data_IF_901115734766
#
_entry.id   IF_901115734766
#
_cell.length_a   1.000
_cell.length_b   1.000
_cell.length_c   1.000
_cell.angle_alpha   90.00
_cell.angle_beta   90.00
_cell.angle_gamma   90.00
#
_symmetry.space_group_name_H-M   'P 1'
#
loop_
_entity.id
_entity.type
_entity.pdbx_description
1 polymer ?
#
# COMPACT_ATOMS: atom_id res chain seq x y z
N UNK A 1 -3.97 -19.47 5.96
CA UNK A 1 -5.21 -18.99 6.58
C UNK A 1 -4.95 -17.69 7.49
N UNK A 2 -5.10 -16.50 6.30
CA UNK A 2 -4.36 -15.26 6.79
C UNK A 2 -5.09 -14.41 7.04
N UNK A 3 -6.78 -14.36 6.61
CA UNK A 3 -7.84 -12.94 6.08
C UNK A 3 -8.28 -12.81 7.34
N UNK A 4 -8.66 -13.71 8.67
CA UNK A 4 -9.41 -13.52 9.72
C UNK A 4 -9.18 -12.28 10.52
N UNK A 5 -7.99 -11.96 10.68
CA UNK A 5 -7.72 -10.77 11.60
C UNK A 5 -6.97 -9.36 11.34
N UNK A 6 -7.70 -8.91 9.90
CA UNK A 6 -7.71 -7.53 9.50
C UNK A 6 -5.82 -6.74 9.17
N UNK A 7 -5.35 -8.03 9.15
CA UNK A 7 -3.27 -7.80 8.97
C UNK A 7 -3.30 -8.68 7.06
N UNK A 8 -2.84 -7.68 6.20
CA UNK A 8 -2.50 -8.37 5.08
C UNK A 8 -0.90 -8.48 5.03
N UNK A 9 -1.14 -10.13 4.54
CA UNK A 9 0.53 -10.10 4.42
C UNK A 9 1.25 -10.22 3.18
N UNK A 10 2.15 -9.61 3.40
CA UNK A 10 2.72 -9.60 2.07
C UNK A 10 3.85 -10.46 2.31
N UNK A 11 4.24 -11.46 1.09
CA UNK A 11 5.31 -12.50 1.58
C UNK A 11 5.83 -11.99 -0.36
N UNK A 12 6.77 -11.58 -0.54
CA UNK A 12 7.55 -10.85 -1.66
C UNK A 12 6.21 -10.75 -2.97
N UNK A 13 5.48 -10.16 -2.55
CA UNK A 13 4.49 -9.51 -2.90
C UNK A 13 4.56 -8.30 -4.50
N UNK A 14 4.39 -8.39 -5.45
CA UNK A 14 4.10 -6.76 -5.79
C UNK A 14 3.92 -5.87 -5.45
N UNK A 15 4.11 -4.26 -5.64
CA UNK A 15 3.54 -3.42 -4.81
C UNK A 15 2.44 -3.00 -5.76
N UNK A 16 2.17 -3.30 -6.95
CA UNK A 16 1.03 -3.13 -7.49
C UNK A 16 -0.07 -4.21 -7.23
N UNK A 17 0.31 -5.14 -6.98
CA UNK A 17 -0.73 -5.90 -6.74
C UNK A 17 -1.14 -5.55 -4.91
N UNK A 18 -0.49 -5.39 -4.21
CA UNK A 18 -0.46 -4.96 -2.49
C UNK A 18 -1.11 -3.78 -2.88
N UNK A 19 -1.27 -2.53 -3.70
CA UNK A 19 -2.12 -1.78 -3.75
C UNK A 19 -3.57 -1.92 -4.04
N UNK A 20 -3.79 -2.85 -5.33
CA UNK A 20 -5.24 -3.19 -5.57
C UNK A 20 -5.67 -3.57 -4.54
N UNK A 21 -4.99 -4.79 -3.88
CA UNK A 21 -5.32 -5.84 -2.23
C UNK A 21 -6.01 -4.64 -1.73
N UNK A 22 -4.89 -3.29 -1.03
CA UNK A 22 -5.31 -2.71 0.01
C UNK A 22 -6.61 -1.34 -0.21
N UNK A 23 -6.66 -1.12 -1.47
CA UNK A 23 -7.68 -0.47 -2.17
C UNK A 23 -8.84 -1.11 -2.14
N UNK A 24 -8.61 -2.57 -1.81
CA UNK A 24 -10.00 -3.02 -1.67
C UNK A 24 -11.00 -2.68 -0.46
N UNK A 25 -9.73 -2.74 0.89
CA UNK A 25 -10.57 -2.50 2.13
C UNK A 25 -10.53 -1.01 2.21
N UNK A 26 -9.84 -0.16 1.79
CA UNK A 26 -9.78 1.52 1.96
C UNK A 26 -10.96 2.06 1.41
N UNK A 27 -11.51 3.07 1.67
CA UNK A 27 -12.62 4.19 0.96
C UNK A 27 -11.72 5.25 0.75
N UNK A 28 -11.74 5.36 -0.43
CA UNK A 28 -11.09 5.97 -1.33
C UNK A 28 -10.35 5.37 -2.83
N UNK A 29 -9.13 6.15 -3.34
CA UNK A 29 -8.33 5.87 -4.07
C UNK A 29 -6.92 5.81 -4.07
N UNK A 30 -6.32 4.85 -4.49
CA UNK A 30 -4.83 4.65 -4.38
C UNK A 30 -4.57 4.73 -5.83
N UNK A 31 -3.66 5.86 -6.41
CA UNK A 31 -2.95 6.11 -7.24
C UNK A 31 -1.62 5.46 -7.53
N UNK A 32 -1.33 4.56 -8.66
CA UNK A 32 -0.05 4.07 -8.14
C UNK A 32 1.38 4.18 -9.76
N UNK A 33 2.50 4.62 -9.18
CA UNK A 33 2.89 5.12 -10.15
C UNK A 33 3.55 3.75 -10.85
N UNK A 34 3.35 3.63 -12.92
CA UNK A 34 3.86 2.11 -13.39
C UNK A 34 5.06 1.54 -12.45
N UNK A 35 5.84 3.27 -12.80
CA UNK A 35 7.82 2.73 -12.39
C UNK A 35 7.53 1.73 -10.93
N UNK A 36 6.90 1.78 -10.40
CA UNK A 36 7.00 1.11 -8.69
C UNK A 36 6.19 -0.39 -8.67
N UNK A 37 5.44 -0.41 -9.35
CA UNK A 37 4.18 -1.57 -9.83
C UNK A 37 5.38 -3.00 -9.34
N UNK A 38 6.28 -3.24 -9.90
CA UNK A 38 7.21 -4.23 -9.66
C UNK A 38 8.01 -4.45 -8.29
N UNK A 39 8.04 -3.30 -7.80
CA UNK A 39 8.94 -2.98 -6.05
C UNK A 39 8.40 -4.27 -5.13
N UNK A 40 9.19 -4.94 -4.88
CA UNK A 40 8.38 -6.26 -3.83
C UNK A 40 8.38 -5.50 -2.27
N UNK A 41 7.21 -5.69 -1.87
CA UNK A 41 6.37 -5.34 -0.92
C UNK A 41 6.49 -7.00 0.58
N UNK A 42 7.65 -6.71 2.20
CA UNK A 42 7.12 -7.88 2.43
C UNK A 42 6.62 -7.42 3.85
N UNK A 43 6.24 -8.05 4.56
CA UNK A 43 5.93 -7.95 5.64
C UNK A 43 4.27 -8.19 6.15
N UNK A 44 3.91 -7.99 7.21
CA UNK A 44 2.22 -7.85 7.89
C UNK A 44 1.61 -6.09 7.95
N UNK A 45 0.73 -5.87 7.35
CA UNK A 45 0.03 -4.90 7.45
C UNK A 45 -1.37 -4.98 8.32
N UNK A 46 -1.52 -4.06 8.56
CA UNK A 46 -3.18 -3.84 8.93
C UNK A 46 -3.71 -2.81 8.44
N UNK A 47 -4.67 -3.76 7.78
CA UNK A 47 -6.01 -3.46 7.07
C UNK A 47 -7.11 -2.40 8.05
N UNK A 48 -6.97 -2.47 8.91
CA UNK A 48 -7.78 -1.45 9.70
C UNK A 48 -7.03 0.24 9.23
N UNK A 49 -5.88 0.48 9.65
CA UNK A 49 -5.22 1.67 9.08
C UNK A 49 -4.65 1.64 8.47
N UNK A 50 -5.06 1.98 6.92
CA UNK A 50 -4.28 2.35 5.78
C UNK A 50 -3.38 2.99 5.61
N UNK A 51 -3.64 4.04 5.91
CA UNK A 51 -2.21 5.66 6.24
C UNK A 51 -1.09 4.89 7.21
N UNK A 52 -1.57 4.09 8.35
CA UNK A 52 -0.41 3.87 9.00
C UNK A 52 0.61 2.84 7.71
N UNK A 53 -0.17 2.02 6.73
CA UNK A 53 0.32 1.04 5.97
C UNK A 53 1.15 1.95 4.96
N UNK A 54 0.84 2.83 4.55
CA UNK A 54 0.90 3.78 3.42
C UNK A 54 2.26 4.57 3.83
N UNK A 55 2.31 4.96 5.64
CA UNK A 55 3.39 5.53 6.04
C UNK A 55 4.59 4.79 6.15
N UNK A 56 4.38 3.06 6.52
CA UNK A 56 5.40 2.09 7.19
C UNK A 56 6.18 1.73 5.20
N UNK A 57 5.30 1.82 4.16
CA UNK A 57 5.70 1.58 2.67
C UNK A 57 6.42 2.42 2.37
N UNK A 58 6.83 3.97 2.89
CA UNK A 58 7.47 5.16 2.45
C UNK A 58 8.59 5.08 3.59
N UNK A 59 8.40 4.23 4.45
CA UNK A 59 9.92 4.34 5.43
C UNK A 59 10.57 2.91 4.98
N UNK A 60 10.10 1.70 4.16
CA UNK A 60 10.47 0.78 3.89
C UNK A 60 11.03 0.69 2.62
N UNK A 61 10.50 1.44 1.74
CA UNK A 61 10.79 1.34 0.61
C UNK A 61 11.18 3.09 -0.20
N UNK A 62 11.85 2.82 -1.41
CA UNK A 62 11.98 4.58 -2.02
C UNK A 62 10.84 4.87 -2.61
N UNK A 63 9.93 5.32 -1.88
CA UNK A 63 8.70 6.17 -2.32
C UNK A 63 8.18 7.47 -1.59
N UNK A 64 7.29 7.50 -2.06
CA UNK A 64 6.89 8.87 -1.50
C UNK A 64 5.07 8.97 -1.55
N UNK A 65 4.28 9.34 -0.70
CA UNK A 65 2.84 9.49 -1.06
C UNK A 65 2.81 10.51 -0.87
N UNK A 66 1.99 10.82 -2.28
CA UNK A 66 1.26 12.60 -2.88
C UNK A 66 -0.14 11.90 -2.12
N UNK A 67 -0.46 12.96 -1.03
CA UNK A 67 -1.95 12.94 -1.01
C UNK A 67 -2.45 14.34 -1.88
N UNK A 68 -3.55 13.75 -2.43
CA UNK A 68 -4.10 15.02 -3.52
C UNK A 68 -5.11 15.64 -3.08
N UNK A 69 -6.08 14.51 -1.83
CA UNK A 69 -7.17 14.62 -1.51
C UNK A 69 -7.30 13.77 0.02
N UNK A 70 -8.36 14.34 0.65
CA UNK A 70 -8.09 13.19 1.94
C UNK A 70 -8.72 11.78 1.06
N UNK A 71 -9.27 11.71 0.63
CA UNK A 71 -9.89 10.51 -0.28
C UNK A 71 -8.51 10.04 -1.62
N UNK A 72 -7.74 10.69 -1.70
CA UNK A 72 -7.35 11.07 -2.75
C UNK A 72 -5.24 10.29 -2.75
N UNK A 73 -4.99 9.25 -2.66
CA UNK A 73 -3.24 9.67 -2.28
C UNK A 73 -2.88 8.49 -4.09
N UNK A 74 -1.48 9.39 -4.30
CA UNK A 74 -1.09 8.54 -5.06
C UNK A 74 0.34 8.59 -4.64
N UNK A 75 1.27 7.13 -4.79
CA UNK A 75 2.14 6.67 -4.68
C UNK A 75 3.55 7.05 -5.87
N UNK A 76 4.54 7.29 -5.62
CA UNK A 76 5.50 8.12 -6.74
C UNK A 76 6.93 7.65 -5.98
N UNK A 77 7.86 7.81 -7.00
CA UNK A 77 9.09 7.56 -6.98
C UNK A 77 9.84 8.53 -5.90
N UNK A 78 10.90 8.54 -4.72
CA UNK A 78 11.12 9.40 -4.31
C UNK A 78 12.22 9.67 -5.13
#
# INVERSE_FOLDING_TARGET
EAWSRGLLLAEDMPLGRFIEELGSYRRGHIGLDPALSELRVMGSFPLNDTDLVLAQLQDALPIKVQRRFDWWVTLVPR
#
